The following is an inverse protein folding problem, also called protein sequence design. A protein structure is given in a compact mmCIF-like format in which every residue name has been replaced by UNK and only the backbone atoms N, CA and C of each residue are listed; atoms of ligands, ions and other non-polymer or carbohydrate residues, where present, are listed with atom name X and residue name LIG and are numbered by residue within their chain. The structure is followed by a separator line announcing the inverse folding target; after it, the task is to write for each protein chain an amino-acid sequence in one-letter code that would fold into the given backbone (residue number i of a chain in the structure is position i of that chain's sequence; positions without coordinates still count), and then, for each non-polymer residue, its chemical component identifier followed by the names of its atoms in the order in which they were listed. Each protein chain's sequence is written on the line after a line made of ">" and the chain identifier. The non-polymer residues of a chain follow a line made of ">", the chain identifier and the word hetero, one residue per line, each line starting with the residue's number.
data_IF_929479301578
#
_entry.id   IF_929479301578
#
_cell.length_a   1.000
_cell.length_b   1.000
_cell.length_c   1.000
_cell.angle_alpha   90.00
_cell.angle_beta   90.00
_cell.angle_gamma   90.00
#
_symmetry.space_group_name_H-M   'P 1'
#
loop_
_entity.id
_entity.type
_entity.pdbx_description
1 polymer ?
#
# COMPACT_ATOMS: atom_id res chain seq x y z
N UNK A 1 8.97 -12.72 -22.10
CA UNK A 1 9.46 -12.98 -21.27
C UNK A 1 10.94 -13.76 -21.35
N UNK A 2 11.86 -13.34 -20.64
CA UNK A 2 13.48 -13.67 -21.08
C UNK A 2 13.13 -15.34 -20.51
N UNK A 3 14.18 -16.39 -21.31
CA UNK A 3 13.72 -17.75 -20.77
C UNK A 3 14.48 -17.65 -19.68
N UNK A 4 13.75 -19.01 -18.41
CA UNK A 4 14.32 -19.34 -17.69
C UNK A 4 13.52 -18.64 -16.16
N UNK A 5 13.01 -17.57 -16.38
CA UNK A 5 11.86 -16.75 -15.11
C UNK A 5 11.25 -17.49 -14.73
N UNK A 6 10.66 -17.50 -13.32
CA UNK A 6 9.27 -17.91 -13.20
C UNK A 6 8.41 -17.29 -13.61
N UNK A 7 7.07 -18.10 -13.73
CA UNK A 7 5.75 -17.06 -14.22
C UNK A 7 5.71 -16.53 -12.65
N UNK A 8 6.05 -15.52 -11.44
CA UNK A 8 5.33 -15.26 -10.70
C UNK A 8 3.96 -14.03 -10.71
N UNK A 9 3.16 -14.37 -10.06
CA UNK A 9 1.98 -13.97 -9.67
C UNK A 9 2.16 -12.05 -10.15
N UNK A 10 3.21 -11.57 -10.53
CA UNK A 10 3.29 -10.45 -10.38
C UNK A 10 4.41 -10.22 -11.60
N UNK A 11 4.49 -9.05 -12.42
CA UNK A 11 5.83 -8.21 -13.04
C UNK A 11 5.87 -7.01 -12.59
N UNK A 12 7.03 -6.24 -13.12
CA UNK A 12 7.14 -4.96 -13.26
C UNK A 12 6.99 -3.36 -14.29
N UNK A 13 6.08 -2.84 -13.99
CA UNK A 13 6.29 -1.78 -14.58
C UNK A 13 7.54 -1.27 -14.71
N UNK A 14 8.80 -1.16 -15.34
CA UNK A 14 9.76 -0.16 -15.71
C UNK A 14 9.81 1.15 -15.23
N UNK A 15 11.03 1.60 -14.43
CA UNK A 15 11.34 2.94 -14.39
C UNK A 15 11.86 3.67 -15.48
N UNK A 16 11.26 3.78 -16.44
CA UNK A 16 11.91 4.54 -17.76
C UNK A 16 12.07 6.22 -17.77
N UNK A 17 13.10 6.83 -18.06
CA UNK A 17 13.43 8.39 -18.46
C UNK A 17 13.92 8.81 -17.15
N UNK A 18 13.90 10.30 -17.17
CA UNK A 18 14.05 10.96 -15.91
C UNK A 18 12.85 11.39 -15.42
N UNK A 19 12.91 10.90 -13.76
CA UNK A 19 11.26 10.96 -13.25
C UNK A 19 10.90 12.93 -13.59
N UNK A 20 9.66 13.06 -13.35
CA UNK A 20 8.95 14.30 -13.78
C UNK A 20 9.50 15.74 -12.33
N UNK A 21 10.01 16.58 -12.94
CA UNK A 21 10.59 17.82 -12.64
C UNK A 21 10.07 18.09 -10.71
N UNK A 22 10.81 17.92 -10.03
CA UNK A 22 10.52 17.96 -8.53
C UNK A 22 10.27 19.33 -8.36
N UNK A 23 9.04 19.73 -8.50
CA UNK A 23 8.28 21.41 -8.28
C UNK A 23 7.89 21.77 -7.17
N UNK A 24 7.64 20.87 -5.95
CA UNK A 24 7.17 20.85 -5.07
C UNK A 24 5.38 21.23 -5.36
N UNK A 25 5.37 22.06 -4.54
CA UNK A 25 3.85 22.41 -5.05
C UNK A 25 3.30 23.47 -5.74
N UNK A 26 4.53 24.15 -5.72
CA UNK A 26 4.69 25.32 -6.44
C UNK A 26 3.29 26.50 -6.13
N UNK A 27 2.49 26.78 -6.97
CA UNK A 27 1.71 27.43 -6.47
C UNK A 27 0.41 27.06 -6.23
N UNK A 28 0.11 26.02 -6.05
CA UNK A 28 -0.62 24.64 -5.71
C UNK A 28 -0.86 24.64 -4.31
N UNK A 29 -0.96 25.92 -3.49
CA UNK A 29 -0.96 25.86 -1.96
C UNK A 29 -2.58 25.63 -1.39
N UNK A 30 -2.40 24.68 -0.25
CA UNK A 30 -3.76 24.45 0.13
C UNK A 30 -4.96 25.82 0.72
N UNK A 31 -4.49 27.14 0.19
CA UNK A 31 -4.77 27.92 1.39
C UNK A 31 -6.33 28.45 0.60
N UNK A 32 -6.45 28.53 -0.56
CA UNK A 32 -7.18 29.06 -1.05
C UNK A 32 -7.83 28.31 -2.72
N UNK A 33 -9.20 28.30 -2.77
CA UNK A 33 -9.61 27.63 -4.37
C UNK A 33 -9.42 28.49 -5.38
N UNK A 34 -8.73 28.04 -6.60
CA UNK A 34 -7.97 28.91 -7.48
C UNK A 34 -9.10 28.36 -9.12
N UNK A 35 -9.44 30.14 -9.44
CA UNK A 35 -10.19 29.70 -10.48
C UNK A 35 -9.28 29.49 -11.64
N UNK A 36 -7.98 29.16 -12.15
CA UNK A 36 -7.43 28.67 -12.79
C UNK A 36 -6.98 27.42 -13.20
N UNK A 37 -7.77 26.85 -11.72
CA UNK A 37 -7.05 25.03 -11.35
C UNK A 37 -8.57 24.63 -11.63
N UNK A 38 -8.99 22.96 -11.12
CA UNK A 38 -9.90 22.38 -11.26
C UNK A 38 -9.96 22.24 -9.80
N UNK A 39 -11.34 22.26 -9.06
CA UNK A 39 -11.63 21.89 -7.85
C UNK A 39 -13.68 21.03 -8.16
N UNK A 40 -13.49 19.59 -7.40
CA UNK A 40 -14.82 19.13 -7.41
C UNK A 40 -14.71 18.05 -6.90
N UNK A 41 -16.16 16.94 -7.24
CA UNK A 41 -15.83 15.66 -6.52
C UNK A 41 -16.20 14.80 -8.18
N UNK A 42 -16.07 13.70 -7.62
CA UNK A 42 -16.04 12.38 -8.38
C UNK A 42 -16.80 11.25 -7.54
N UNK A 43 -18.23 11.10 -8.26
CA UNK A 43 -19.20 9.53 -7.46
C UNK A 43 -18.46 8.75 -8.26
N UNK A 44 -18.04 7.87 -7.87
CA UNK A 44 -17.50 6.46 -8.46
C UNK A 44 -18.12 5.19 -7.82
N UNK A 45 -18.24 4.31 -9.07
CA UNK A 45 -18.61 3.09 -8.80
C UNK A 45 -17.72 1.99 -8.72
N UNK A 46 -17.44 0.86 -7.72
CA UNK A 46 -16.85 -0.08 -7.64
C UNK A 46 -17.04 -0.93 -7.61
N UNK A 47 -17.11 -2.28 -8.33
CA UNK A 47 -17.88 -3.73 -8.82
C UNK A 47 -16.66 -4.36 -8.98
N UNK A 48 -16.98 -5.74 -8.17
CA UNK A 48 -15.80 -6.32 -8.23
C UNK A 48 -15.93 -7.69 -9.36
N UNK A 49 -15.06 -7.70 -9.99
CA UNK A 49 -15.16 -8.73 -10.72
C UNK A 49 -14.44 -10.41 -10.56
N UNK A 50 -13.60 -10.30 -8.82
CA UNK A 50 -13.62 -11.32 -8.26
C UNK A 50 -13.28 -11.19 -7.02
N UNK A 51 -13.85 -12.13 -5.97
CA UNK A 51 -14.20 -11.96 -4.59
C UNK A 51 -12.62 -11.11 -4.04
N UNK A 52 -13.00 -9.95 -3.42
CA UNK A 52 -12.53 -8.75 -2.61
C UNK A 52 -12.14 -8.93 -0.75
N UNK A 53 -11.24 -9.17 -0.84
CA UNK A 53 -10.93 -9.00 1.05
C UNK A 53 -9.68 -8.53 1.04
N UNK A 54 -10.45 -7.47 2.60
CA UNK A 54 -10.00 -6.28 2.37
C UNK A 54 -9.80 -6.77 4.31
N UNK A 55 -8.68 -7.27 5.11
CA UNK A 55 -8.73 -7.08 6.01
C UNK A 55 -9.21 -6.39 7.54
N UNK A 56 -10.22 -7.01 8.40
CA UNK A 56 -10.95 -6.33 8.99
C UNK A 56 -10.39 -6.40 10.10
N UNK A 57 -10.02 -5.47 11.82
CA UNK A 57 -9.84 -5.23 12.90
C UNK A 57 -10.91 -5.75 13.82
N UNK A 58 -10.97 -6.55 14.68
CA UNK A 58 -12.32 -7.02 15.90
C UNK A 58 -12.80 -8.04 15.98
N UNK A 59 -12.69 -9.07 16.28
CA UNK A 59 -12.80 -9.79 17.35
C UNK A 59 -11.98 -10.68 17.65
N UNK A 60 -12.26 -11.73 18.26
CA UNK A 60 -11.18 -12.93 19.31
C UNK A 60 -11.67 -13.95 17.56
N UNK A 61 -10.33 -14.66 16.78
CA UNK A 61 -10.49 -14.71 16.01
C UNK A 61 -10.57 -16.22 16.18
N UNK A 62 -11.67 -16.57 15.94
CA UNK A 62 -12.39 -18.44 15.35
C UNK A 62 -11.12 -18.67 14.68
N UNK A 63 -10.62 -19.78 15.00
CA UNK A 63 -9.45 -20.50 14.83
C UNK A 63 -9.21 -20.36 13.46
N UNK A 64 -8.94 -19.71 12.54
CA UNK A 64 -9.15 -19.91 10.99
C UNK A 64 -10.32 -18.89 10.39
N UNK A 65 -10.86 -18.34 10.86
CA UNK A 65 -11.84 -17.18 10.01
C UNK A 65 -11.12 -15.95 10.00
N UNK A 66 -11.56 -15.29 8.92
CA UNK A 66 -10.62 -13.99 8.47
C UNK A 66 -12.03 -13.20 8.18
N UNK A 67 -12.78 -11.97 9.16
CA UNK A 67 -13.62 -11.43 8.36
C UNK A 67 -13.37 -10.56 7.64
N UNK A 68 -14.14 -9.72 6.67
CA UNK A 68 -14.06 -8.33 6.37
C UNK A 68 -13.99 -7.37 6.60
N UNK A 69 -13.24 -6.10 6.33
CA UNK A 69 -13.13 -5.12 6.95
C UNK A 69 -14.18 -4.73 7.43
N UNK A 70 -14.46 -3.34 8.16
CA UNK A 70 -15.61 -3.13 8.88
C UNK A 70 -15.52 -1.86 9.80
N UNK A 71 -16.28 -0.72 9.62
CA UNK A 71 -16.07 0.62 10.21
C UNK A 71 -17.41 1.22 11.01
N UNK A 72 -17.02 0.70 12.05
CA UNK A 72 -18.09 1.64 13.63
C UNK A 72 -19.30 -0.09 13.23
N UNK A 73 -19.05 -1.34 12.43
CA UNK A 73 -19.72 -2.58 12.29
C UNK A 73 -20.18 -2.42 10.70
N UNK A 74 -20.46 -1.29 10.46
CA UNK A 74 -20.49 -1.47 8.97
C UNK A 74 -19.55 -2.08 7.87
N UNK A 75 -20.22 -2.84 7.26
CA UNK A 75 -19.02 -3.60 5.75
C UNK A 75 -18.86 -2.38 4.78
N UNK A 76 -17.52 -2.13 5.10
CA UNK A 76 -17.08 -1.21 3.95
C UNK A 76 -15.92 -1.36 3.34
N UNK A 77 -15.29 -0.45 1.91
CA UNK A 77 -13.78 -0.29 1.61
C UNK A 77 -13.51 0.41 2.42
N UNK A 78 -12.21 0.81 3.21
CA UNK A 78 -11.28 1.99 3.94
C UNK A 78 -11.12 2.85 2.69
N UNK A 79 -11.15 3.93 3.15
CA UNK A 79 -10.92 5.32 1.87
C UNK A 79 -9.17 4.93 2.07
N UNK A 80 -8.30 4.59 3.21
CA UNK A 80 -7.01 4.47 2.65
C UNK A 80 -6.66 3.46 1.72
N UNK A 81 -7.74 2.29 1.52
CA UNK A 81 -7.24 1.48 0.31
C UNK A 81 -7.47 1.81 -0.74
N UNK A 82 -8.97 2.31 -0.79
CA UNK A 82 -8.61 2.74 -2.24
C UNK A 82 -7.86 4.21 -2.74
N UNK A 83 -7.74 4.80 -1.48
CA UNK A 83 -6.36 6.17 -1.92
C UNK A 83 -5.04 5.35 -2.76
N UNK A 84 -4.90 4.61 -1.65
CA UNK A 84 -3.24 3.39 -1.88
C UNK A 84 -3.23 3.05 -3.12
N UNK A 85 -4.27 2.13 -3.84
CA UNK A 85 -4.66 1.57 -5.18
C UNK A 85 -4.57 2.43 -6.00
N UNK A 86 -5.34 3.53 -6.06
CA UNK A 86 -5.43 5.23 -7.04
C UNK A 86 -3.92 5.22 -7.07
N UNK A 87 -3.26 5.57 -5.93
CA UNK A 87 -1.92 6.38 -5.64
C UNK A 87 -0.68 5.50 -6.68
N UNK A 88 -0.95 3.92 -6.40
CA UNK A 88 -0.26 3.04 -7.11
C UNK A 88 -0.20 2.97 -8.98
N UNK A 89 -1.27 3.37 -9.63
CA UNK A 89 -1.42 3.67 -10.50
C UNK A 89 -0.85 5.02 -10.73
N UNK A 90 -1.53 5.90 -10.22
CA UNK A 90 -0.72 7.32 -10.52
C UNK A 90 0.76 7.54 -10.56
N UNK A 91 1.14 6.65 -9.61
CA UNK A 91 2.62 6.46 -9.43
C UNK A 91 3.10 6.21 -10.54
N UNK A 92 2.36 5.37 -11.64
CA UNK A 92 3.18 4.89 -12.94
C UNK A 92 3.04 6.04 -13.79
N UNK A 93 1.65 6.29 -13.93
CA UNK A 93 1.22 7.00 -15.25
C UNK A 93 1.82 8.70 -14.70
N UNK A 94 2.40 8.93 -13.72
CA UNK A 94 2.89 10.17 -13.58
C UNK A 94 4.23 10.38 -12.95
N UNK A 95 4.89 8.93 -13.18
CA UNK A 95 6.54 8.92 -12.67
C UNK A 95 6.85 9.52 -11.65
N UNK A 96 5.65 9.19 -10.71
CA UNK A 96 5.96 9.55 -8.59
C UNK A 96 6.85 8.76 -8.40
N UNK A 97 7.79 9.26 -7.04
CA UNK A 97 8.20 8.28 -6.50
C UNK A 97 8.60 7.10 -5.95
N UNK A 98 9.02 6.23 -5.48
CA UNK A 98 8.61 4.50 -5.41
C UNK A 98 8.68 5.07 -3.75
N UNK A 99 7.59 5.11 -3.30
CA UNK A 99 6.96 5.22 -1.80
C UNK A 99 7.10 3.61 -1.14
N UNK A 100 7.55 2.62 -2.17
CA UNK A 100 7.24 1.37 -1.39
C UNK A 100 8.26 0.28 -1.40
N UNK A 101 9.26 1.30 -1.77
CA UNK A 101 10.66 -0.02 -1.62
C UNK A 101 11.10 0.36 -0.16
N UNK A 102 10.68 -0.30 1.10
CA UNK A 102 10.95 -0.61 2.12
C UNK A 102 12.90 -0.32 2.75
N UNK A 103 13.06 0.76 3.04
CA UNK A 103 14.42 0.62 3.11
C UNK A 103 15.73 -0.83 3.30
N UNK A 104 14.50 -1.66 3.91
CA UNK A 104 15.74 -3.25 4.00
C UNK A 104 15.71 -3.49 2.96
N UNK A 105 14.89 -2.84 1.74
CA UNK A 105 15.47 -4.16 0.35
C UNK A 105 16.02 -3.38 -0.03
N UNK A 106 16.00 -2.01 -0.49
CA UNK A 106 16.87 -1.24 -1.26
C UNK A 106 18.23 -0.44 -0.90
N UNK A 107 19.10 -1.04 -1.43
CA UNK A 107 20.32 -0.23 -1.18
C UNK A 107 20.04 1.02 -2.03
N UNK A 108 19.87 2.96 -1.58
CA UNK A 108 19.43 4.06 -2.33
C UNK A 108 20.33 4.11 -3.38
N UNK A 109 21.42 3.71 -3.55
CA UNK A 109 21.86 3.09 -5.06
C UNK A 109 21.38 2.57 -6.17
N UNK A 110 19.99 1.46 -5.72
CA UNK A 110 19.14 0.82 -6.73
C UNK A 110 18.37 1.06 -7.18
N UNK A 111 17.90 2.18 -6.21
CA UNK A 111 16.76 2.84 -7.43
C UNK A 111 17.48 4.35 -8.28
N UNK A 112 16.56 4.10 -9.52
CA UNK A 112 17.27 4.96 -11.10
C UNK A 112 16.95 6.45 -10.11
N UNK A 113 18.06 7.20 -10.45
CA UNK A 113 18.31 8.68 -10.15
C UNK A 113 16.32 9.86 -10.35
N UNK A 114 16.02 10.65 -8.62
CA UNK A 114 14.70 10.68 -9.12
C UNK A 114 13.65 10.11 -8.56
N UNK A 115 13.79 9.15 -8.86
CA UNK A 115 12.83 8.11 -8.17
C UNK A 115 12.73 7.50 -6.28
N UNK A 116 13.64 8.02 -6.14
CA UNK A 116 14.01 8.22 -4.93
C UNK A 116 12.60 8.76 -4.32
N UNK A 117 12.19 8.05 -2.65
CA UNK A 117 11.40 8.79 -2.01
C UNK A 117 11.72 10.05 -1.79
N UNK A 118 9.85 11.02 -1.85
CA UNK A 118 10.11 12.29 -1.14
C UNK A 118 10.09 12.83 -0.16
N UNK A 119 10.73 13.36 0.39
CA UNK A 119 11.03 14.02 1.83
C UNK A 119 11.13 15.44 2.49
N UNK A 120 11.16 16.15 1.30
CA UNK A 120 10.78 17.77 1.23
C UNK A 120 9.50 18.45 0.93
N UNK A 121 9.01 18.76 1.23
CA UNK A 121 7.34 19.40 0.44
C UNK A 121 7.97 20.05 -0.87
N UNK A 122 8.99 21.26 -0.52
CA UNK A 122 9.36 22.12 -1.97
C UNK A 122 9.56 21.55 -3.12
N UNK A 123 10.18 20.22 -2.77
CA UNK A 123 10.97 19.10 -3.92
C UNK A 123 10.35 17.46 -3.59
N UNK A 124 8.55 17.66 -3.50
CA UNK A 124 8.11 16.76 -3.80
C UNK A 124 7.65 16.57 -5.52
N UNK A 125 7.36 14.92 -5.77
CA UNK A 125 6.87 14.70 -6.87
C UNK A 125 5.39 15.33 -7.13
N UNK A 126 4.53 15.34 -8.47
CA UNK A 126 3.05 16.00 -8.46
C UNK A 126 2.37 14.77 -7.87
N UNK A 127 2.80 13.84 -7.53
CA UNK A 127 1.93 12.39 -6.79
C UNK A 127 1.81 12.57 -5.36
N UNK A 128 3.25 12.52 -4.54
CA UNK A 128 3.02 13.13 -3.26
C UNK A 128 2.66 14.40 -2.96
N UNK A 129 2.41 15.44 -3.62
CA UNK A 129 1.46 16.80 -3.50
C UNK A 129 -0.07 16.46 -4.03
N UNK A 130 -0.42 15.59 -4.70
CA UNK A 130 -1.28 14.96 -5.18
C UNK A 130 -1.84 14.50 -4.11
N UNK A 131 -1.41 13.15 -3.39
CA UNK A 131 -2.04 12.22 -2.64
C UNK A 131 -1.29 12.19 -0.97
N UNK A 132 -0.48 13.33 -0.66
CA UNK A 132 0.11 13.63 0.34
C UNK A 132 1.81 13.02 0.89
N UNK A 133 2.41 13.67 1.58
CA UNK A 133 3.36 12.35 2.19
C UNK A 133 3.85 13.05 3.26
N UNK A 134 4.79 12.62 3.85
CA UNK A 134 5.04 13.09 5.40
C UNK A 134 6.59 13.52 4.70
N UNK A 135 7.03 15.15 5.12
CA UNK A 135 8.24 15.16 5.55
C UNK A 135 9.17 15.25 6.77
N UNK A 136 10.30 15.27 6.27
CA UNK A 136 11.24 14.15 6.84
C UNK A 136 12.61 15.65 7.37
N UNK A 137 12.81 16.52 8.26
CA UNK A 137 13.83 17.94 7.92
C UNK A 137 14.56 17.00 9.12
N UNK A 138 15.94 17.20 8.57
CA UNK A 138 17.18 16.29 9.77
C UNK A 138 17.70 17.88 10.32
N UNK A 139 16.97 18.60 10.30
CA UNK A 139 17.21 20.34 11.16
C UNK A 139 17.25 20.12 13.09
N UNK A 140 18.46 19.84 13.41
CA UNK A 140 18.89 20.01 14.82
C UNK A 140 18.07 18.67 15.97
N UNK A 141 18.32 17.60 15.60
CA UNK A 141 18.40 16.58 17.42
C UNK A 141 17.56 15.94 17.35
N UNK A 142 16.37 16.38 16.33
CA UNK A 142 15.24 15.48 16.63
C UNK A 142 14.29 15.62 15.48
N UNK A 143 13.97 14.38 14.46
CA UNK A 143 13.39 14.42 13.06
C UNK A 143 11.75 14.70 13.47
N UNK A 144 11.33 15.78 13.24
CA UNK A 144 10.05 16.25 13.34
C UNK A 144 9.41 15.76 12.03
N UNK A 145 8.53 14.61 11.91
CA UNK A 145 7.67 14.24 10.75
C UNK A 145 6.81 15.01 10.75
N UNK A 146 6.67 16.19 9.87
CA UNK A 146 5.26 16.56 9.22
C UNK A 146 4.81 16.45 8.10
N UNK A 147 3.45 16.10 8.54
CA UNK A 147 2.63 14.97 7.33
C UNK A 147 1.98 16.31 6.41
N UNK A 148 1.97 16.30 5.22
CA UNK A 148 1.40 17.23 4.04
C UNK A 148 -0.13 16.20 3.72
N UNK A 149 -0.79 16.98 3.86
CA UNK A 149 -1.65 16.66 3.27
C UNK A 149 -2.04 16.37 1.59
N UNK A 150 -2.58 15.63 1.13
CA UNK A 150 -2.75 15.71 -0.43
C UNK A 150 -4.07 16.25 -0.73
N UNK A 151 -4.02 16.97 -1.90
CA UNK A 151 -5.03 17.60 -2.44
C UNK A 151 -6.47 16.88 -3.13
N UNK A 152 -6.14 15.29 -3.09
CA UNK A 152 -7.19 14.52 -2.85
C UNK A 152 -7.58 13.78 -1.86
N UNK A 153 -9.42 13.93 -1.45
CA UNK A 153 -9.60 12.73 -0.41
C UNK A 153 -10.75 11.77 -0.79
N UNK A 154 -10.76 10.72 -0.21
CA UNK A 154 -11.22 9.39 -0.67
C UNK A 154 -12.54 9.47 1.02
N UNK A 155 -13.47 9.28 0.05
CA UNK A 155 -14.54 8.65 1.37
C UNK A 155 -14.17 6.78 1.01
N UNK A 156 -14.74 6.00 2.85
CA UNK A 156 -15.15 5.28 2.35
C UNK A 156 -15.77 4.66 1.09
N UNK A 157 -15.71 3.27 1.10
CA UNK A 157 -16.83 2.69 -0.22
C UNK A 157 -17.80 2.09 1.01
N UNK A 158 -19.05 2.15 0.31
CA UNK A 158 -20.35 1.59 0.99
C UNK A 158 -20.97 1.00 0.24
N UNK A 159 -21.31 -0.63 0.32
CA UNK A 159 -22.01 -1.37 -0.64
C UNK A 159 -23.36 -0.62 -1.00
N UNK A 160 -23.90 -0.68 -2.32
CA UNK A 160 -24.92 -0.69 -3.56
C UNK A 160 -25.69 -1.62 -3.35
N UNK A 161 -26.86 -1.16 -3.08
CA UNK A 161 -27.81 -2.97 -3.41
C UNK A 161 -27.36 -4.17 -2.31
N UNK A 162 -27.36 -5.13 -1.80
CA UNK A 162 -26.96 -6.42 -1.54
C UNK A 162 -25.51 -6.66 -1.98
N UNK A 163 -24.46 -6.93 -1.20
CA UNK A 163 -22.80 -7.42 -0.95
C UNK A 163 -23.58 -8.93 -0.80
N UNK A 164 -22.63 -9.83 -1.40
CA UNK A 164 -22.58 -11.40 -1.16
C UNK A 164 -21.36 -11.44 -0.46
N UNK A 165 -21.50 -12.01 1.20
CA UNK A 165 -20.39 -12.68 1.31
C UNK A 165 -19.73 -14.02 0.77
N UNK A 166 -18.83 -14.33 0.20
CA UNK A 166 -17.97 -15.28 -0.18
C UNK A 166 -17.30 -16.13 1.22
N UNK A 167 -16.97 -17.37 1.27
CA UNK A 167 -16.20 -17.68 1.92
C UNK A 167 -15.10 -18.82 1.02
N UNK A 168 -13.59 -17.63 1.27
CA UNK A 168 -12.70 -18.27 0.78
C UNK A 168 -11.77 -19.07 1.58
N UNK A 169 -11.86 -19.89 1.44
CA UNK A 169 -10.30 -21.12 1.96
C UNK A 169 -9.29 -20.92 1.38
N UNK A 170 -7.67 -20.63 2.02
CA UNK A 170 -6.83 -20.83 1.08
C UNK A 170 -5.80 -21.20 2.20
N UNK A 171 -4.53 -21.33 1.97
CA UNK A 171 -3.29 -21.64 2.89
C UNK A 171 -2.64 -20.66 3.63
N UNK A 172 -2.76 -20.78 4.98
CA UNK A 172 -2.34 -20.24 6.12
C UNK A 172 -0.76 -19.82 6.15
N UNK A 173 -0.15 -19.14 7.60
CA UNK A 173 0.10 -17.64 6.69
C UNK A 173 0.42 -17.18 5.51
N UNK A 174 0.12 -16.00 5.20
CA UNK A 174 0.59 -15.66 4.33
C UNK A 174 1.85 -16.13 2.77
N UNK A 175 0.88 -16.40 1.87
CA UNK A 175 1.99 -16.43 0.62
C UNK A 175 3.32 -17.36 -0.01
N UNK A 176 2.74 -18.05 0.16
CA UNK A 176 4.24 -19.02 -0.55
C UNK A 176 5.47 -18.49 -0.61
N UNK A 177 6.51 -18.63 -0.20
CA UNK A 177 7.60 -17.45 0.18
C UNK A 177 7.65 -16.24 -0.06
N UNK A 178 7.09 -15.57 0.69
CA UNK A 178 7.45 -14.15 0.30
C UNK A 178 9.38 -13.46 0.23
N UNK A 179 9.22 -14.05 -0.93
CA UNK A 179 10.59 -13.74 -1.30
C UNK A 179 11.72 -12.71 -1.47
N UNK A 180 11.29 -11.84 -0.21
CA UNK A 180 13.09 -10.86 0.42
C UNK A 180 13.82 -11.02 -0.84
N UNK A 181 13.16 -11.67 -1.90
CA UNK A 181 14.77 -12.43 -2.46
C UNK A 181 15.08 -11.59 -3.68
N UNK A 182 16.15 -11.06 -3.74
CA UNK A 182 16.57 -10.21 -4.11
C UNK A 182 16.65 -10.39 -6.00
N UNK A 183 16.77 -11.34 -6.52
CA UNK A 183 16.56 -11.99 -8.08
C UNK A 183 15.31 -11.54 -8.30
N UNK A 184 13.97 -11.37 -7.21
CA UNK A 184 12.80 -10.30 -7.72
C UNK A 184 12.36 -9.73 -8.19
N UNK A 185 13.45 -8.45 -7.53
CA UNK A 185 12.64 -7.16 -7.51
C UNK A 185 13.97 -6.25 -7.92
N UNK A 186 15.34 -7.27 -7.88
CA UNK A 186 16.33 -6.15 -9.26
C UNK A 186 17.01 -6.87 -10.01
N UNK A 187 17.43 -6.24 -11.22
CA UNK A 187 17.84 -6.74 -12.12
C UNK A 187 19.23 -7.68 -11.60
N UNK A 188 19.82 -8.39 -12.44
CA UNK A 188 20.75 -9.63 -11.85
C UNK A 188 22.24 -8.72 -12.61
N UNK A 189 22.31 -7.67 -14.09
CA UNK A 189 23.43 -7.08 -14.17
C UNK A 189 23.93 -6.14 -13.85
N UNK A 190 22.50 -5.38 -13.73
CA UNK A 190 23.03 -3.78 -13.39
C UNK A 190 22.70 -3.54 -11.51
N UNK A 191 21.69 -4.53 -11.41
CA UNK A 191 21.30 -4.36 -9.61
C UNK A 191 20.50 -3.03 -9.06
N UNK A 192 19.78 -2.75 -10.37
CA UNK A 192 18.88 -1.71 -10.16
C UNK A 192 17.32 -2.34 -9.61
N UNK A 193 16.58 -1.60 -8.92
CA UNK A 193 15.37 -2.48 -9.19
C UNK A 193 14.46 -2.38 -10.58
N UNK A 194 14.05 -3.56 -10.54
CA UNK A 194 13.33 -3.89 -11.80
C UNK A 194 12.14 -2.92 -12.25
N UNK A 195 11.30 -2.13 -11.23
CA UNK A 195 10.36 -1.16 -11.00
C UNK A 195 9.30 -1.35 -9.77
N UNK A 196 8.09 -1.08 -10.68
CA UNK A 196 6.70 -0.60 -10.37
C UNK A 196 6.34 -2.17 -9.68
N UNK A 197 6.02 -2.82 -8.66
CA UNK A 197 5.50 -4.42 -8.97
C UNK A 197 3.73 -4.20 -8.76
N UNK A 198 3.12 -4.92 -10.00
CA UNK A 198 1.95 -5.03 -10.31
C UNK A 198 1.13 -6.46 -10.07
N UNK A 199 0.13 -6.90 -9.88
CA UNK A 199 -0.17 -8.65 -9.85
C UNK A 199 -1.18 -8.23 -11.12
N UNK A 200 -0.74 -9.55 -11.49
CA UNK A 200 -1.44 -10.17 -12.91
C UNK A 200 -2.81 -10.32 -12.17
N UNK A 201 -3.72 -10.61 -13.02
CA UNK A 201 -5.14 -10.99 -12.90
C UNK A 201 -5.20 -12.29 -13.40
N UNK A 202 -6.24 -13.47 -12.70
CA UNK A 202 -6.29 -14.59 -12.64
C UNK A 202 -8.23 -14.89 -13.39
N UNK A 203 -8.67 -14.00 -13.90
CA UNK A 203 -9.96 -14.20 -14.49
C UNK A 203 -10.95 -14.63 -13.56
N UNK A 204 -11.86 -15.64 -13.79
CA UNK A 204 -12.46 -16.86 -13.62
C UNK A 204 -11.90 -18.24 -13.04
N UNK A 205 -10.67 -18.06 -13.23
CA UNK A 205 -9.80 -19.24 -12.77
C UNK A 205 -8.86 -18.96 -11.39
N UNK A 206 -9.60 -17.91 -10.87
CA UNK A 206 -8.80 -17.70 -9.79
C UNK A 206 -8.75 -19.04 -8.21
N UNK A 207 -10.33 -19.31 -8.87
CA UNK A 207 -10.16 -21.20 -7.90
C UNK A 207 -9.16 -22.15 -8.18
N UNK A 208 -8.58 -21.96 -9.55
CA UNK A 208 -7.70 -23.07 -9.75
C UNK A 208 -6.71 -22.72 -9.60
N UNK A 209 -5.87 -20.70 -9.34
CA UNK A 209 -5.37 -20.63 -8.37
C UNK A 209 -4.98 -20.89 -7.37
N UNK A 210 -6.26 -21.11 -6.39
CA UNK A 210 -5.99 -21.38 -5.22
C UNK A 210 -5.78 -22.69 -4.78
N UNK A 211 -6.47 -24.14 -6.18
CA UNK A 211 -6.17 -25.25 -6.03
C UNK A 211 -4.69 -25.71 -5.91
N UNK A 212 -4.41 -25.13 -7.09
CA UNK A 212 -2.46 -25.03 -7.38
C UNK A 212 -1.92 -24.74 -6.14
N UNK A 213 -2.23 -23.63 -4.86
CA UNK A 213 -1.81 -23.39 -3.85
C UNK A 213 -1.70 -24.35 -2.88
N UNK A 214 -3.39 -24.80 -3.02
CA UNK A 214 -3.49 -26.08 -2.01
C UNK A 214 -2.61 -27.09 -2.65
N UNK A 215 -2.51 -27.25 -3.37
CA UNK A 215 -1.57 -28.91 -3.89
C UNK A 215 -0.03 -28.41 -3.77
N UNK A 216 0.49 -27.58 -3.62
CA UNK A 216 1.63 -26.62 -3.26
C UNK A 216 2.01 -26.52 -1.92
N UNK A 217 0.62 -26.58 -1.01
CA UNK A 217 1.10 -25.60 0.32
C UNK A 217 -0.21 -26.24 1.15
N UNK A 218 -0.93 -27.16 0.74
CA UNK A 218 -1.86 -27.57 1.46
C UNK A 218 -1.63 -28.74 2.48
N UNK A 219 -0.69 -29.62 2.46
CA UNK A 219 -0.07 -30.49 2.85
C UNK A 219 0.75 -29.98 4.45
N UNK A 220 0.94 -28.89 4.55
CA UNK A 220 1.95 -27.70 5.15
C UNK A 220 1.32 -26.93 5.96
N UNK A 221 0.27 -26.06 5.38
CA UNK A 221 -0.34 -25.22 6.34
C UNK A 221 -1.84 -25.45 6.71
N UNK A 222 -2.15 -24.70 7.98
CA UNK A 222 -3.24 -24.58 8.43
C UNK A 222 -3.85 -23.52 7.68
N UNK A 223 -5.06 -24.09 7.08
CA UNK A 223 -5.69 -22.94 5.91
C UNK A 223 -7.06 -22.01 6.62
N UNK A 224 -6.99 -20.91 6.27
CA UNK A 224 -7.43 -20.03 6.69
C UNK A 224 -9.02 -19.64 5.57
N UNK A 225 -9.96 -18.94 6.67
CA UNK A 225 -10.97 -19.13 5.24
C UNK A 225 -11.24 -17.22 5.69
N UNK A 226 -10.77 -16.60 4.67
CA UNK A 226 -11.48 -15.39 4.64
C UNK A 226 -12.77 -15.24 4.26
N UNK A 227 -13.95 -14.41 4.55
CA UNK A 227 -14.40 -13.80 4.57
C UNK A 227 -14.71 -12.68 3.12
N UNK A 228 -14.55 -13.26 2.12
CA UNK A 228 -14.34 -12.07 1.17
C UNK A 228 -16.05 -11.59 0.81
N UNK A 229 -15.67 -10.52 -0.04
CA UNK A 229 -17.06 -9.71 -0.91
C UNK A 229 -17.08 -9.95 -1.78
N UNK A 230 -18.37 -9.72 -2.60
CA UNK A 230 -18.52 -9.94 -4.09
C UNK A 230 -20.18 -8.77 -3.89
N UNK A 231 -20.22 -7.63 -4.52
CA UNK A 231 -21.19 -6.95 -5.24
C UNK A 231 -20.10 -5.88 -5.63
N UNK A 232 -21.21 -4.63 -5.86
CA UNK A 232 -20.67 -3.29 -5.95
C UNK A 232 -20.64 -2.29 -4.81
N UNK A 233 -19.40 -1.11 -4.70
CA UNK A 233 -19.50 -0.11 -3.49
C UNK A 233 -19.76 1.20 -4.29
N UNK A 234 -19.88 1.86 -3.98
CA UNK A 234 -20.32 3.49 -4.07
C UNK A 234 -18.83 4.23 -3.15
N UNK A 235 -18.53 5.14 -3.83
CA UNK A 235 -17.39 6.06 -3.04
C UNK A 235 -17.27 7.66 -3.49
N UNK A 236 -16.83 8.36 -2.62
CA UNK A 236 -16.51 9.74 -3.66
C UNK A 236 -15.09 10.18 -3.50
N UNK A 237 -14.52 10.69 -4.62
CA UNK A 237 -13.07 11.53 -4.63
C UNK A 237 -13.59 13.13 -4.63
N UNK A 238 -13.06 13.24 -3.96
CA UNK A 238 -13.12 15.38 -3.73
C UNK A 238 -11.48 15.82 -4.10
N UNK A 239 -11.49 16.96 -4.77
CA UNK A 239 -10.55 17.12 -4.97
C UNK A 239 -10.12 18.88 -5.03
N UNK A 240 -9.02 19.49 -5.10
CA UNK A 240 -8.67 20.58 -4.93
C UNK A 240 -7.75 21.56 -5.81
N UNK A 241 -7.77 22.13 -6.57
CA UNK A 241 -6.75 23.00 -7.33
C UNK A 241 -5.80 21.91 -8.40
N UNK A 242 -6.18 21.60 -9.01
CA UNK A 242 -5.56 20.34 -9.81
C UNK A 242 -5.77 20.69 -11.30
N UNK A 243 -4.36 20.82 -11.46
CA UNK A 243 -3.93 21.61 -12.82
C UNK A 243 -4.85 20.24 -14.17
N UNK A 244 -4.64 20.74 -15.31
CA UNK A 244 -5.44 19.62 -16.52
C UNK A 244 -4.73 18.33 -16.37
N UNK A 245 -3.50 18.52 -16.27
CA UNK A 245 -2.37 17.35 -16.34
C UNK A 245 -2.65 16.57 -14.51
N UNK A 246 -3.17 17.11 -13.33
CA UNK A 246 -3.14 16.49 -12.44
C UNK A 246 -4.68 15.65 -12.46
N UNK A 247 -5.76 16.59 -12.65
CA UNK A 247 -7.17 16.13 -12.95
C UNK A 247 -7.01 14.90 -13.80
N UNK A 248 -6.39 15.01 -15.50
CA UNK A 248 -6.33 13.69 -16.11
C UNK A 248 -5.51 12.71 -15.86
N UNK A 249 -4.32 12.84 -14.87
CA UNK A 249 -4.11 11.68 -14.01
C UNK A 249 -4.81 11.49 -13.12
N UNK A 250 -5.34 11.88 -12.09
CA UNK A 250 -6.67 11.16 -11.08
C UNK A 250 -7.59 10.99 -11.78
N UNK A 251 -8.50 10.67 -12.75
CA UNK A 251 -9.76 10.57 -13.12
C UNK A 251 -8.86 9.20 -14.43
N UNK A 252 -7.85 9.17 -14.89
CA UNK A 252 -7.21 8.09 -15.39
C UNK A 252 -7.15 7.06 -14.85
N UNK A 253 -6.31 7.26 -13.63
CA UNK A 253 -6.13 5.81 -12.09
C UNK A 253 -7.09 5.96 -11.65
N UNK A 254 -8.45 6.07 -11.57
CA UNK A 254 -9.73 5.78 -11.25
C UNK A 254 -10.68 5.23 -12.09
N UNK A 255 -10.32 5.54 -13.35
CA UNK A 255 -11.30 4.79 -14.44
C UNK A 255 -10.15 4.40 -15.71
N UNK A 256 -9.73 2.99 -15.39
CA UNK A 256 -9.57 2.79 -16.57
C UNK A 256 -9.42 2.42 -17.69
N UNK A 257 -8.57 1.86 -19.07
CA UNK A 257 -9.72 1.60 -20.09
C UNK A 257 -10.73 0.49 -19.74
N UNK A 258 -11.39 0.08 -20.71
CA UNK A 258 -12.11 -1.39 -20.62
C UNK A 258 -11.81 -2.84 -20.62
N UNK A 259 -10.56 -2.31 -21.21
CA UNK A 259 -9.62 -3.94 -20.71
C UNK A 259 -9.15 -3.93 -19.60
N UNK A 260 -8.83 -3.17 -19.05
CA UNK A 260 -8.24 -3.23 -17.59
C UNK A 260 -8.70 -3.15 -16.20
N UNK A 261 -8.20 -3.51 -15.48
CA UNK A 261 -8.56 -3.66 -13.74
C UNK A 261 -7.66 -3.08 -12.77
N UNK A 262 -8.20 -3.33 -11.75
CA UNK A 262 -7.60 -2.63 -10.73
C UNK A 262 -7.46 -3.84 -9.75
N UNK A 263 -6.17 -4.06 -9.16
CA UNK A 263 -6.22 -4.88 -8.04
C UNK A 263 -6.45 -4.01 -6.57
N UNK A 264 -7.41 -4.13 -5.38
CA UNK A 264 -7.66 -3.69 -4.11
C UNK A 264 -7.62 -5.33 -3.14
N UNK A 265 -7.10 -4.84 -2.23
CA UNK A 265 -6.84 -5.80 -1.09
C UNK A 265 -5.77 -6.72 -1.00
N UNK A 266 -6.33 -8.10 -0.35
CA UNK A 266 -5.65 -8.71 -0.18
C UNK A 266 -5.78 -9.91 -0.80
N UNK A 267 -4.30 -10.96 -0.86
CA UNK A 267 -4.43 -12.25 -1.90
C UNK A 267 -4.54 -12.30 -3.37
N UNK A 268 -3.93 -11.10 -3.74
CA UNK A 268 -3.78 -10.83 -5.49
C UNK A 268 -2.98 -12.07 -5.88
N UNK A 269 -2.01 -12.83 -5.09
CA UNK A 269 -1.30 -13.74 -5.36
C UNK A 269 -2.35 -14.68 -6.64
N UNK A 270 -3.33 -15.35 -5.53
CA UNK A 270 -4.72 -16.15 -5.52
C UNK A 270 -5.53 -15.58 -6.36
N UNK A 271 -5.83 -14.53 -7.36
CA UNK A 271 -6.95 -13.43 -8.19
C UNK A 271 -7.18 -13.08 -7.16
N UNK A 272 -8.13 -12.89 -6.00
CA UNK A 272 -8.91 -12.15 -5.28
C UNK A 272 -8.29 -10.89 -5.43
N UNK A 273 -9.76 -9.68 -5.47
CA UNK A 273 -9.67 -8.19 -5.08
C UNK A 273 -9.55 -7.76 -6.55
N UNK A 274 -9.37 -8.69 -8.31
CA UNK A 274 -9.84 -7.38 -9.54
C UNK A 274 -11.03 -6.82 -9.01
N UNK A 275 -11.41 -5.76 -9.33
CA UNK A 275 -12.23 -4.43 -9.64
C UNK A 275 -12.27 -3.91 -10.60
N UNK A 276 -13.09 -3.16 -10.88
CA UNK A 276 -13.91 -1.99 -12.23
C UNK A 276 -13.79 -1.23 -11.33
N UNK A 277 -13.53 0.37 -12.01
CA UNK A 277 -14.04 1.11 -11.29
C UNK A 277 -14.26 2.38 -12.68
N UNK A 278 -15.67 2.86 -11.99
CA UNK A 278 -16.44 3.74 -12.92
C UNK A 278 -16.59 4.93 -12.52
N UNK A 279 -16.72 6.16 -12.70
CA UNK A 279 -17.54 7.58 -12.74
C UNK A 279 -18.42 7.29 -13.25
N UNK A 280 -19.29 7.73 -12.35
CA UNK A 280 -20.82 7.84 -12.56
C UNK A 280 -21.32 9.52 -12.88
N UNK A 281 -20.64 10.25 -11.59
CA UNK A 281 -20.53 11.65 -11.77
C UNK A 281 -19.72 12.37 -11.82
N UNK A 282 -19.37 13.43 -12.49
CA UNK A 282 -18.06 14.44 -12.57
C UNK A 282 -18.77 16.05 -12.38
N UNK A 283 -18.49 16.30 -11.04
CA UNK A 283 -18.49 17.61 -11.05
C UNK A 283 -17.25 18.90 -10.46
N UNK A 284 -17.36 19.53 -11.24
CA UNK A 284 -16.83 20.87 -11.41
C UNK A 284 -17.13 22.38 -10.27
N UNK A 285 -16.33 22.93 -9.51
CA UNK A 285 -16.98 23.94 -8.66
C UNK A 285 -16.86 25.10 -9.94
N UNK A 286 -18.06 25.62 -9.83
CA UNK A 286 -18.51 26.71 -10.74
C UNK A 286 -18.55 28.14 -10.01
N UNK A 287 -17.24 28.65 -10.48
CA UNK A 287 -16.68 29.76 -9.92
C UNK A 287 -17.33 31.14 -10.31
N UNK A 288 -18.67 31.06 -10.74
CA UNK A 288 -19.83 32.33 -11.14
C UNK A 288 -20.92 32.14 -9.70
N UNK A 289 -20.95 30.73 -9.38
CA UNK A 289 -22.38 30.29 -8.38
C UNK A 289 -22.30 30.51 -7.51
N UNK A 290 -21.59 31.22 -6.61
CA UNK A 290 -20.90 30.78 -4.99
C UNK A 290 -22.44 31.69 -4.60
N UNK A 291 -23.02 31.37 -3.77
CA UNK A 291 -24.56 32.55 -3.23
C UNK A 291 -23.90 33.74 -2.70
N UNK A 292 -24.53 35.10 -2.80
CA UNK A 292 -24.09 36.09 -1.80
C UNK A 292 -22.81 37.22 -2.72
N UNK A 293 -22.89 36.88 -3.71
CA UNK A 293 -21.12 37.43 -4.15
C UNK A 293 -20.17 37.63 -2.78
N UNK A 294 -20.27 35.94 -1.82
CA UNK A 294 -19.18 35.98 -0.82
C UNK A 294 -18.14 35.31 -1.37
N UNK A 295 -17.06 35.62 0.00
CA UNK A 295 -15.21 35.12 -0.56
C UNK A 295 -15.81 33.71 -1.01
N UNK A 296 -14.84 32.68 -1.89
CA UNK A 296 -14.75 31.35 -2.44
C UNK A 296 -14.48 30.86 -1.09
N UNK A 297 -14.91 29.38 -0.52
CA UNK A 297 -14.21 29.00 0.39
C UNK A 297 -12.72 28.70 0.27
N UNK A 298 -12.14 28.57 1.23
CA UNK A 298 -10.73 28.66 1.37
C UNK A 298 -10.35 27.22 1.06
N UNK A 299 -10.96 26.48 1.42
CA UNK A 299 -10.89 24.95 0.35
C UNK A 299 -12.05 24.18 0.22
N UNK A 300 -12.43 23.74 -1.16
CA UNK A 300 -13.40 22.39 -1.51
C UNK A 300 -13.16 21.52 -0.69
N UNK A 301 -12.60 20.63 -0.18
CA UNK A 301 -12.10 19.57 0.70
C UNK A 301 -12.86 19.55 1.79
N UNK A 302 -13.12 21.17 2.28
CA UNK A 302 -13.74 21.35 3.58
C UNK A 302 -15.20 22.12 3.42
N UNK A 303 -15.99 21.94 2.39
CA UNK A 303 -16.82 22.13 1.84
C UNK A 303 -18.16 21.66 1.60
N UNK A 304 -19.31 21.98 2.05
CA UNK A 304 -20.41 21.23 1.84
C UNK A 304 -21.12 21.42 0.71
N UNK A 305 -21.47 21.16 -0.44
CA UNK A 305 -22.05 20.89 -1.30
C UNK A 305 -23.37 21.69 -1.33
N UNK A 306 -23.50 22.87 -1.50
CA UNK A 306 -24.61 23.65 -1.62
C UNK A 306 -25.01 24.50 -2.72
N UNK A 307 -24.95 23.66 -3.92
CA UNK A 307 -25.30 23.96 -5.07
C UNK A 307 -24.36 25.03 -6.24
N UNK A 308 -23.45 25.11 -5.99
CA UNK A 308 -22.05 25.62 -7.06
C UNK A 308 -21.64 24.59 -7.84
N UNK A 309 -21.91 23.70 -8.57
CA UNK A 309 -21.57 22.72 -9.37
C UNK A 309 -21.85 22.60 -10.62
N UNK A 310 -20.99 22.38 -11.54
CA UNK A 310 -20.97 22.48 -12.67
C UNK A 310 -20.82 21.02 -13.22
N UNK A 311 -21.37 20.18 -14.10
CA UNK A 311 -20.60 18.82 -14.97
C UNK A 311 -19.64 18.89 -15.24
N UNK A 312 -18.52 18.15 -15.27
CA UNK A 312 -17.37 17.76 -15.80
C UNK A 312 -17.98 16.39 -16.94
N UNK A 313 -16.70 16.31 -18.17
CA UNK A 313 -16.42 15.57 -18.69
C UNK A 313 -15.26 14.45 -18.53
N UNK A 314 -16.09 13.23 -17.55
CA UNK A 314 -15.24 11.93 -17.53
C UNK A 314 -14.23 11.65 -18.66
N UNK A 315 -14.78 11.44 -19.94
CA UNK A 315 -14.07 10.88 -20.83
C UNK A 315 -13.43 11.63 -21.52
N UNK A 316 -13.48 12.69 -21.81
CA UNK A 316 -12.34 13.94 -21.86
C UNK A 316 -10.95 13.90 -20.91
N UNK A 317 -12.02 13.93 -19.52
CA UNK A 317 -10.36 13.78 -19.10
C UNK A 317 -9.51 12.17 -18.65
N UNK A 318 -9.88 11.23 -19.17
CA UNK A 318 -9.71 10.03 -18.96
C UNK A 318 -8.72 10.07 -20.43
N UNK A 319 -9.15 10.54 -21.15
CA UNK A 319 -8.68 10.44 -22.88
C UNK A 319 -7.46 11.49 -22.46
N UNK A 320 -7.82 12.52 -21.66
CA UNK A 320 -6.55 13.72 -21.55
C UNK A 320 -5.52 12.87 -20.43
N UNK A 321 -5.58 12.70 -19.56
CA UNK A 321 -4.43 11.73 -18.64
C UNK A 321 -3.77 10.54 -19.58
N UNK A 322 -4.94 9.33 -20.25
CA UNK A 322 -3.92 9.03 -21.41
C UNK A 322 -3.28 9.37 -22.50
N UNK A 323 -3.63 10.33 -23.28
CA UNK A 323 -2.85 11.41 -24.49
C UNK A 323 -1.50 11.55 -23.73
N UNK A 324 -1.12 12.11 -22.21
CA UNK A 324 -0.43 12.93 -21.35
C UNK A 324 0.54 11.93 -21.11
N UNK A 325 0.06 10.67 -20.81
CA UNK A 325 1.36 9.50 -20.53
C UNK A 325 1.40 9.08 -21.95
N UNK A 326 1.15 8.72 -23.13
CA UNK A 326 1.61 8.22 -24.03
C UNK A 326 2.49 9.04 -24.70
N UNK A 327 2.55 10.34 -24.73
CA UNK A 327 3.16 11.63 -25.55
C UNK A 327 4.52 11.51 -24.97
N UNK A 328 4.90 11.16 -23.68
CA UNK A 328 5.73 11.33 -22.72
C UNK A 328 7.08 10.46 -23.51
N UNK A 329 8.28 10.88 -23.44
CA UNK A 329 9.63 10.29 -24.27
C UNK A 329 10.13 9.27 -23.30
N UNK A 330 10.30 8.02 -24.00
CA UNK A 330 10.50 6.89 -23.26
C UNK A 330 9.57 5.85 -22.48
N UNK A 331 8.26 6.64 -23.00
CA UNK A 331 7.17 5.40 -21.57
C UNK A 331 6.85 4.53 -22.56
N UNK A 332 6.95 4.18 -23.96
CA UNK A 332 6.61 3.12 -24.55
C UNK A 332 6.62 1.55 -23.84
N UNK A 333 7.25 1.57 -23.41
CA UNK A 333 7.53 -0.20 -22.57
C UNK A 333 6.77 -0.27 -21.48
N UNK A 334 6.89 0.96 -20.53
CA UNK A 334 5.85 1.06 -19.41
C UNK A 334 4.93 1.40 -19.58
N UNK A 335 4.31 1.86 -20.36
CA UNK A 335 3.22 1.63 -21.04
C UNK A 335 2.04 0.09 -21.51
N UNK A 336 3.30 -0.09 -22.66
CA UNK A 336 2.99 -1.62 -23.02
C UNK A 336 2.81 -2.61 -21.41
N UNK A 337 3.33 -2.89 -20.97
CA UNK A 337 3.98 -3.37 -19.73
C UNK A 337 2.85 -3.23 -18.31
N UNK A 338 2.56 -2.55 -18.47
CA UNK A 338 1.42 -2.08 -17.49
C UNK A 338 -0.12 -2.32 -18.23
N UNK A 339 -0.20 -2.32 -19.28
CA UNK A 339 -1.34 -2.55 -20.50
C UNK A 339 -1.38 -4.25 -20.11
N UNK A 340 -0.08 -5.31 -20.38
CA UNK A 340 -0.55 -6.32 -20.30
C UNK A 340 -0.16 -6.56 -18.88
N UNK A 341 0.16 -6.59 -17.96
CA UNK A 341 0.15 -6.59 -16.57
C UNK A 341 -1.92 -6.61 -16.21
N UNK A 342 -2.23 -5.10 -16.32
CA UNK A 342 -3.60 -5.05 -15.81
C UNK A 342 -4.36 -5.55 -16.71
N UNK A 343 -4.15 -6.31 -18.19
CA UNK A 343 -5.20 -6.83 -18.98
C UNK A 343 -6.13 -7.38 -18.15
N UNK A 344 -7.49 -7.68 -18.19
CA UNK A 344 -8.71 -8.39 -17.96
C UNK A 344 -9.77 -8.31 -19.35
N UNK A 345 -10.22 -9.39 -19.86
CA UNK A 345 -10.04 -10.98 -19.09
C UNK A 345 -8.90 -11.60 -19.32
N UNK A 346 -8.10 -12.07 -17.78
CA UNK A 346 -7.18 -12.89 -18.66
C UNK A 346 -7.57 -14.74 -18.02
N UNK A 347 -6.88 -15.63 -18.65
CA UNK A 347 -6.81 -16.85 -18.32
C UNK A 347 -5.80 -17.73 -18.19
N UNK A 348 -5.35 -16.62 -17.79
CA UNK A 348 -3.56 -17.58 -17.45
C UNK A 348 -3.59 -17.57 -16.15
N UNK A 349 -2.85 -18.29 -15.24
CA UNK A 349 -2.32 -18.99 -14.11
C UNK A 349 -0.90 -18.38 -13.90
N UNK A 350 -0.67 -17.67 -12.92
CA UNK A 350 0.37 -17.02 -12.76
C UNK A 350 0.59 -17.56 -10.92
N UNK A 351 1.61 -18.45 -10.28
CA UNK A 351 1.97 -19.29 -9.57
C UNK A 351 3.09 -18.92 -9.21
N UNK A 352 3.52 -18.73 -7.60
CA UNK A 352 4.95 -18.81 -7.23
C UNK A 352 5.86 -19.56 -7.75
N UNK A 353 7.26 -19.74 -7.97
CA UNK A 353 7.79 -20.95 -8.05
C UNK A 353 8.07 -21.77 -6.53
N UNK A 354 8.15 -22.92 -7.49
CA UNK A 354 8.44 -24.44 -6.16
C UNK A 354 9.46 -24.05 -5.72
N UNK A 355 9.00 -24.77 -4.00
CA UNK A 355 10.44 -24.91 -3.45
C UNK A 355 12.11 -25.33 -4.00
N UNK A 356 11.56 -26.55 -4.74
CA UNK A 356 12.52 -26.68 -5.37
C UNK A 356 13.30 -26.12 -6.67
N UNK A 357 12.64 -24.96 -7.29
CA UNK A 357 12.87 -23.96 -7.92
C UNK A 357 13.75 -23.09 -7.66
N UNK A 358 13.53 -22.88 -5.87
CA UNK A 358 14.33 -22.05 -5.39
C UNK A 358 15.56 -22.12 -4.87
N UNK A 359 15.65 -23.93 -4.51
CA UNK A 359 17.11 -24.33 -3.94
C UNK A 359 18.14 -24.49 -5.03
N UNK A 360 17.73 -24.32 -6.81
CA UNK A 360 18.21 -24.68 -7.55
C UNK A 360 18.96 -23.31 -8.36
N UNK A 361 18.49 -22.40 -7.70
CA UNK A 361 19.18 -20.61 -8.13
C UNK A 361 20.65 -20.17 -7.25
N UNK A 362 21.15 -19.81 -7.93
CA UNK A 362 22.76 -19.58 -7.60
C UNK A 362 22.57 -18.06 -6.75
N UNK A 363 23.08 -17.82 -5.19
CA UNK A 363 22.92 -16.47 -5.12
C UNK A 363 21.25 -16.24 -4.41
N UNK A 364 20.34 -17.45 -4.26
CA UNK A 364 18.86 -17.49 -4.09
C UNK A 364 19.25 -17.69 -2.26
N UNK A 365 19.46 -16.46 -1.65
CA UNK A 365 19.44 -16.37 -0.19
C UNK A 365 17.91 -17.47 0.62
N UNK A 366 17.60 -17.64 0.04
CA UNK A 366 16.07 -18.40 0.78
C UNK A 366 16.35 -19.13 2.37
N UNK A 367 16.58 -18.06 3.03
CA UNK A 367 16.10 -17.51 4.65
C UNK A 367 15.49 -18.68 5.21
N UNK A 368 14.33 -18.96 4.27
CA UNK A 368 13.33 -19.89 4.60
C UNK A 368 13.49 -21.34 4.51
N UNK A 369 13.49 -21.95 5.69
CA UNK A 369 14.20 -23.55 6.13
C UNK A 369 12.69 -24.32 5.32
N UNK A 370 12.50 -25.43 4.25
CA UNK A 370 11.34 -26.01 4.38
C UNK A 370 10.54 -25.80 5.26
N UNK A 371 11.02 -26.15 6.71
CA UNK A 371 10.02 -26.13 7.80
C UNK A 371 9.14 -24.17 7.53
N UNK A 372 9.85 -23.75 7.70
CA UNK A 372 8.98 -22.28 7.47
C UNK A 372 8.88 -21.74 6.18
N UNK A 373 8.96 -22.70 4.94
CA UNK A 373 8.15 -22.82 3.64
C UNK A 373 6.67 -23.25 3.98
N UNK A 374 6.98 -24.31 4.82
CA UNK A 374 5.68 -25.30 5.12
C UNK A 374 4.59 -24.67 6.09
N UNK A 375 4.96 -23.64 6.72
CA UNK A 375 4.43 -22.84 7.85
C UNK A 375 4.49 -23.74 8.89
N UNK A 376 5.30 -25.18 9.00
CA UNK A 376 5.96 -25.14 10.49
C UNK A 376 6.67 -24.52 10.80
N UNK A 377 6.42 -24.12 12.30
CA UNK A 377 7.09 -23.70 13.04
C UNK A 377 8.47 -24.08 13.18
N UNK A 378 9.20 -23.09 12.99
CA UNK A 378 11.01 -23.53 13.31
C UNK A 378 10.66 -24.56 14.25
N UNK A 379 11.80 -26.04 14.13
CA UNK A 379 11.63 -26.86 15.39
C UNK A 379 11.40 -26.22 16.79
N UNK A 380 10.40 -26.40 17.57
CA UNK A 380 10.30 -25.21 18.69
C UNK A 380 11.71 -25.26 19.47
N UNK A 381 12.55 -24.30 19.29
CA UNK A 381 13.85 -24.08 20.75
C UNK A 381 12.76 -24.03 21.70
N UNK A 382 12.76 -25.16 22.47
CA UNK A 382 11.98 -25.51 23.82
C UNK A 382 11.81 -24.06 23.54
N UNK A 383 10.68 -23.90 24.49
CA UNK A 383 10.09 -22.39 25.21
C UNK A 383 10.99 -22.38 26.28
N UNK A 384 11.52 -20.95 26.11
CA UNK A 384 12.39 -21.05 26.67
C UNK A 384 11.87 -20.82 28.55
N UNK A 385 11.82 -21.54 29.28
CA UNK A 385 11.29 -20.84 30.48
C UNK A 385 12.10 -19.37 31.21
N UNK A 386 10.90 -18.84 31.45
CA UNK A 386 10.96 -17.31 31.55
C UNK A 386 12.63 -17.22 32.96
N UNK A 387 13.24 -16.99 32.97
CA UNK A 387 14.41 -16.84 33.73
C UNK A 387 14.30 -15.39 34.30
N UNK A 388 13.75 -15.98 35.19
CA UNK A 388 14.10 -14.46 36.49
C UNK A 388 13.40 -13.36 36.30
N UNK A 389 12.36 -12.81 36.38
CA UNK A 389 11.87 -10.98 36.74
C UNK A 389 11.72 -10.76 35.44
N UNK A 390 10.34 -10.06 35.33
CA UNK A 390 10.16 -9.01 34.66
C UNK A 390 11.71 -7.66 35.04
N UNK A 391 12.32 -7.46 33.99
CA UNK A 391 12.93 -6.25 33.93
C UNK A 391 12.76 -5.04 33.86
N UNK A 392 12.90 -4.08 34.43
CA UNK A 392 13.09 -2.33 34.20
C UNK A 392 13.71 -1.89 33.56
N UNK A 393 13.37 -0.75 32.71
CA UNK A 393 14.57 0.06 32.33
C UNK A 393 13.91 1.64 31.43
N UNK A 394 14.87 3.00 31.23
CA UNK A 394 14.42 3.95 30.18
C UNK A 394 14.55 3.55 28.93
N UNK A 395 13.53 3.95 28.10
CA UNK A 395 14.18 4.09 26.71
C UNK A 395 14.97 4.84 26.69
N UNK A 396 16.34 4.78 26.03
CA UNK A 396 17.49 5.21 25.66
C UNK A 396 17.43 6.02 23.73
N UNK A 397 17.12 5.08 22.82
CA UNK A 397 16.11 5.31 21.93
C UNK A 397 15.25 4.24 21.19
N UNK A 398 14.05 4.98 20.73
CA UNK A 398 13.30 4.27 19.72
C UNK A 398 13.11 5.22 18.22
N UNK A 399 13.46 4.82 17.50
CA UNK A 399 12.84 5.13 16.22
C UNK A 399 13.02 3.94 14.50
N UNK A 400 11.97 4.14 13.65
CA UNK A 400 11.79 3.46 13.05
C UNK A 400 11.44 1.92 13.32
N UNK A 401 10.78 1.71 14.34
CA UNK A 401 10.26 0.68 14.83
C UNK A 401 11.30 0.20 15.41
N UNK A 402 12.35 0.14 16.00
CA UNK A 402 13.39 -0.38 16.77
C UNK A 402 14.09 0.81 17.52
N UNK A 403 14.54 0.02 18.78
CA UNK A 403 15.03 0.98 20.17
C UNK A 403 16.34 0.30 20.73
N UNK A 404 16.44 1.06 21.93
CA UNK A 404 17.45 0.21 22.79
C UNK A 404 16.46 0.99 23.97
N UNK A 405 16.35 -0.02 25.19
CA UNK A 405 16.29 0.07 26.75
C UNK A 405 17.58 0.10 27.15
N UNK A 406 17.91 0.98 28.32
CA UNK A 406 18.65 0.94 29.16
C UNK A 406 18.05 0.31 30.81
N UNK A 407 18.20 -0.79 30.39
CA UNK A 407 17.63 -1.65 31.89
C UNK A 407 18.61 -1.13 33.45
N UNK A 408 17.75 -1.24 34.25
CA UNK A 408 18.40 -0.57 35.64
C UNK A 408 19.41 -0.78 36.15
N UNK A 409 19.66 -1.91 35.56
CA UNK A 409 21.11 -2.79 35.82
C UNK A 409 22.39 -2.37 34.77
N UNK A 410 22.22 -1.34 34.35
CA UNK A 410 22.79 -0.94 33.18
C UNK A 410 23.23 -1.57 31.99
N UNK A 411 22.59 -2.81 31.65
CA UNK A 411 22.85 -3.09 30.23
C UNK A 411 22.04 -2.57 29.25
N UNK A 412 21.93 -2.28 28.38
CA UNK A 412 21.68 -2.11 27.04
C UNK A 412 20.84 -2.79 26.25
N UNK A 413 19.43 -3.23 26.45
CA UNK A 413 18.44 -3.95 25.70
C UNK A 413 18.08 -3.33 24.37
N UNK A 414 17.98 -4.36 23.23
CA UNK A 414 17.04 -4.07 22.16
C UNK A 414 16.20 -4.33 21.85
N UNK A 415 15.13 -3.31 21.66
CA UNK A 415 13.70 -3.77 21.52
C UNK A 415 13.37 -3.15 20.34
N UNK A 416 12.04 -4.55 19.69
CA UNK A 416 11.37 -4.33 18.17
C UNK A 416 10.02 -3.79 18.13
N UNK A 417 9.26 -2.33 17.76
CA UNK A 417 8.28 -2.35 17.60
C UNK A 417 6.90 -3.47 17.91
N UNK A 418 7.28 -4.95 17.01
CA UNK A 418 6.18 -6.10 17.35
C UNK A 418 6.44 -7.14 18.83
N UNK A 419 7.36 -6.24 19.54
CA UNK A 419 7.37 -6.84 20.89
C UNK A 419 6.60 -5.37 22.05
N UNK A 420 5.96 -4.74 21.40
CA UNK A 420 5.63 -3.55 22.56
C UNK A 420 3.90 -3.94 22.29
N UNK A 421 3.99 -4.51 23.84
CA UNK A 421 1.96 -4.65 24.02
C UNK A 421 0.99 -2.92 23.77
N UNK A 422 -0.16 -3.32 23.20
CA UNK A 422 -0.72 -1.77 22.80
C UNK A 422 -1.42 -1.99 21.67
N UNK A 423 -2.26 -0.91 21.54
CA UNK A 423 -2.86 -0.87 20.40
C UNK A 423 -3.16 0.26 19.31
N UNK A 424 -2.63 0.16 18.32
CA UNK A 424 -2.33 1.97 17.40
C UNK A 424 -0.36 1.44 17.21
N UNK A 425 -0.14 2.45 16.61
CA UNK A 425 1.63 2.80 16.81
C UNK A 425 2.29 2.35 17.77
N UNK A 426 2.63 1.25 17.19
CA UNK A 426 3.61 0.59 18.52
C UNK A 426 5.10 1.37 18.76
N UNK A 427 5.00 2.85 19.06
CA UNK A 427 6.31 4.05 19.32
C UNK A 427 6.63 3.53 21.02
N UNK A 428 8.14 3.67 21.43
CA UNK A 428 8.84 4.37 22.60
C UNK A 428 8.99 5.71 22.19
N UNK A 429 8.94 6.27 23.10
CA UNK A 429 9.49 7.52 23.85
C UNK A 429 11.00 7.37 24.13
N UNK A 430 11.65 8.31 24.03
CA UNK A 430 13.33 8.91 24.63
C UNK A 430 12.90 8.93 26.05
N UNK A 431 13.16 8.10 27.46
CA UNK A 431 13.12 8.95 28.75
C UNK A 431 11.99 7.35 29.16
N UNK A 432 11.05 7.23 28.21
CA UNK A 432 9.90 6.43 28.83
C UNK A 432 10.32 5.27 29.75
N UNK A 433 9.71 5.25 30.88
CA UNK A 433 10.34 3.53 31.68
C UNK A 433 9.10 2.85 31.57
N UNK A 434 9.93 1.37 31.20
CA UNK A 434 9.50 0.32 30.33
C UNK A 434 9.23 -1.27 31.09
N UNK A 435 8.45 -2.17 31.46
CA UNK A 435 8.60 -3.26 31.98
C UNK A 435 8.80 -4.69 31.20
N UNK A 436 9.43 -5.32 31.03
CA UNK A 436 9.59 -5.90 29.67
C UNK A 436 10.88 -7.34 29.88
N UNK A 437 10.47 -8.66 29.46
CA UNK A 437 11.35 -9.87 30.07
C UNK A 437 12.37 -9.77 28.78
N UNK A 438 13.81 -10.29 29.06
CA UNK A 438 14.47 -10.49 28.47
C UNK A 438 15.09 -11.64 27.88
N UNK A 439 15.25 -11.59 26.11
CA UNK A 439 15.44 -13.25 25.71
C UNK A 439 16.37 -12.91 24.90
N UNK A 440 17.29 -14.07 24.98
CA UNK A 440 18.78 -13.69 24.02
C UNK A 440 18.40 -14.56 22.63
N UNK A 441 18.66 -13.18 21.73
CA UNK A 441 18.45 -13.08 20.51
C UNK A 441 20.01 -13.25 19.81
N UNK A 442 19.70 -14.07 18.15
CA UNK A 442 20.98 -13.95 17.44
C UNK A 442 22.03 -12.82 17.47
N UNK A 443 21.45 -11.98 17.88
CA UNK A 443 22.60 -10.52 18.29
C UNK A 443 22.42 -9.84 19.40
N UNK A 444 22.48 -10.69 20.58
CA UNK A 444 21.96 -10.43 21.67
C UNK A 444 20.75 -10.27 22.51
N UNK A 445 21.13 -9.59 23.78
CA UNK A 445 19.55 -9.35 24.54
C UNK A 445 18.55 -8.68 23.89
N UNK A 446 17.76 -8.74 23.80
CA UNK A 446 16.06 -8.24 23.34
C UNK A 446 15.56 -8.42 24.28
N UNK A 447 14.76 -6.83 24.45
CA UNK A 447 13.20 -7.20 25.03
C UNK A 447 11.79 -7.95 24.16
N UNK A 448 11.44 -8.71 25.30
CA UNK A 448 9.62 -9.29 24.89
C UNK A 448 9.18 -8.63 25.55
N UNK A 449 7.65 -8.73 24.89
CA UNK A 449 6.71 -8.35 25.70
C UNK A 449 6.48 -7.18 26.99
N UNK A 450 7.19 -5.76 26.09
CA UNK A 450 7.16 -4.84 26.19
C UNK A 450 5.93 -4.18 27.01
N UNK A 451 5.89 -3.42 28.23
CA UNK A 451 4.60 -2.88 28.72
C UNK A 451 5.24 -1.43 29.26
N UNK A 452 4.50 -0.33 28.90
CA UNK A 452 4.63 0.79 29.65
C UNK A 452 4.26 1.12 31.00
N UNK A 453 5.11 1.66 32.02
CA UNK A 453 5.10 1.73 33.36
C UNK A 453 3.97 3.23 33.09
N UNK A 454 2.89 3.11 33.50
CA UNK A 454 2.28 4.55 33.58
C UNK A 454 2.84 5.83 34.69
N UNK A 455 3.42 7.09 34.00
CA UNK A 455 4.67 7.81 34.74
C UNK A 455 5.09 8.91 33.83
N UNK A 456 5.20 8.28 33.10
CA UNK A 456 5.88 8.98 31.61
C UNK A 456 4.68 10.02 31.12
N UNK A 457 5.05 11.49 31.16
CA UNK A 457 3.93 12.12 30.22
C UNK A 457 4.20 11.90 28.86
N UNK A 458 3.56 12.11 28.13
CA UNK A 458 3.38 12.04 26.55
C UNK A 458 4.43 13.25 25.90
#
# INVERSE_FOLDING_TARGET
>A
MPEGRPRNPYDFVPLEGNPQSRNGLGDNTQEAVKASLHSGRLVCRLTTETPLYIHGEGAQQAQGQRPFFRAGGRLCIPASALKGMVRSIAEIVADGCLSTLSERAARPQAVPPGYGPCDQVDTCCPICALFGMVETREASGEGQATPLAGRVAFSPALPVGSVRTVPVRMPGPRGGPKPAHRSFYFDPGTGKVLGRKLYYHHGDRYRDSLRQAFDDLGKYAQPITLEAVEGDFAFEVRFENLTDRELGVLVYSLALEDDLRHHLGFAKPYGLGTVRITIETFELVAFGGLPGGGKAPARFLSYDDAGTTRPGDGAYWQAQGLRDWKARPNHAAAYTRFKEILHWPRHEIFAYPTFQWFKGQRGARVKVTLDQYQGRAAPTTPTPTPTAGRRQGIVERFDRGWGFIRADDGERIFVHHTNIRGTGFRTLYRGERVEFDVEIGPKGPRAVDVVRLEGGKP
#
